data_IF_933712303641
#
_entry.id   IF_933712303641
#
_cell.length_a   1.000
_cell.length_b   1.000
_cell.length_c   1.000
_cell.angle_alpha   90.00
_cell.angle_beta   90.00
_cell.angle_gamma   90.00
#
_symmetry.space_group_name_H-M   'P 1'
#
loop_
_entity.id
_entity.type
_entity.pdbx_description
1 polymer ?
#
# COMPACT_ATOMS: atom_id res chain seq x y z
N UNK A 1 -12.88 20.73 -10.50
CA UNK A 1 -12.22 20.62 -9.80
C UNK A 1 -12.38 20.90 -8.19
N UNK A 2 -13.35 20.25 -7.64
CA UNK A 2 -13.65 21.20 -6.43
C UNK A 2 -12.77 20.80 -5.15
N UNK A 3 -12.00 21.62 -4.75
CA UNK A 3 -11.23 21.63 -3.64
C UNK A 3 -11.98 21.03 -2.74
N UNK A 4 -11.24 19.86 -1.79
CA UNK A 4 -12.46 19.61 -0.58
C UNK A 4 -11.53 20.02 0.39
N UNK A 5 -12.12 21.06 0.93
CA UNK A 5 -11.74 21.56 2.25
C UNK A 5 -11.27 20.00 3.36
N UNK A 6 -9.64 19.97 3.40
CA UNK A 6 -9.93 19.22 4.83
C UNK A 6 -9.77 19.36 5.85
N UNK A 7 -10.69 19.47 6.89
CA UNK A 7 -10.69 19.50 8.25
C UNK A 7 -11.15 18.87 8.67
N UNK A 8 -11.37 18.33 10.05
CA UNK A 8 -12.38 17.35 10.82
C UNK A 8 -11.71 15.77 10.78
N UNK A 9 -10.39 15.75 11.53
CA UNK A 9 -10.11 14.53 11.01
C UNK A 9 -10.87 13.49 11.81
N UNK A 10 -10.79 12.40 10.82
CA UNK A 10 -11.56 11.37 11.36
C UNK A 10 -10.85 10.13 11.38
N UNK A 11 -10.91 9.02 12.52
CA UNK A 11 -10.06 7.94 12.42
C UNK A 11 -11.18 6.54 12.63
N UNK A 12 -11.11 5.17 12.72
CA UNK A 12 -12.01 4.60 12.76
C UNK A 12 -10.51 3.17 12.59
N UNK A 13 -10.77 2.75 13.95
CA UNK A 13 -10.04 1.48 13.97
C UNK A 13 -11.27 0.19 14.58
N UNK A 14 -11.41 -0.46 14.02
CA UNK A 14 -12.01 -1.74 14.25
C UNK A 14 -10.88 -2.79 14.66
N UNK A 15 -11.17 -3.50 15.53
CA UNK A 15 -10.03 -4.99 15.86
C UNK A 15 -11.31 -6.24 15.43
N UNK A 16 -11.21 -6.96 14.75
CA UNK A 16 -11.88 -8.19 14.74
C UNK A 16 -11.51 -9.34 14.61
N UNK A 17 -12.26 -10.63 15.24
CA UNK A 17 -12.02 -11.77 15.49
C UNK A 17 -12.48 -12.55 13.58
N UNK A 18 -12.10 -14.29 13.66
CA UNK A 18 -12.36 -14.90 13.03
C UNK A 18 -13.91 -15.26 12.45
N UNK A 19 -14.89 -14.97 13.54
CA UNK A 19 -16.38 -14.91 13.91
C UNK A 19 -16.87 -13.44 13.32
N UNK A 20 -16.13 -12.43 13.22
CA UNK A 20 -17.09 -11.28 12.40
C UNK A 20 -16.86 -10.41 13.72
N UNK A 21 -16.72 -10.68 14.58
CA UNK A 21 -17.20 -9.96 16.25
C UNK A 21 -15.86 -8.72 16.15
N UNK A 22 -16.23 -7.46 16.03
CA UNK A 22 -15.39 -6.41 16.05
C UNK A 22 -15.60 -5.55 17.20
N UNK A 23 -14.40 -5.31 17.65
CA UNK A 23 -14.30 -3.68 18.75
C UNK A 23 -13.79 -2.77 18.49
N UNK A 24 -14.66 -1.39 18.13
CA UNK A 24 -14.44 -0.13 17.96
C UNK A 24 -13.32 0.46 18.82
N UNK A 25 -12.74 0.65 18.46
CA UNK A 25 -11.53 1.55 19.52
C UNK A 25 -11.29 3.21 18.76
N UNK A 26 -12.65 3.69 18.30
CA UNK A 26 -11.83 4.84 16.91
C UNK A 26 -12.22 6.20 18.26
N UNK A 27 -12.69 5.79 19.51
CA UNK A 27 -13.12 7.10 20.63
C UNK A 27 -11.37 6.91 21.26
N UNK A 28 -10.18 6.35 21.52
CA UNK A 28 -8.96 6.54 22.20
C UNK A 28 -7.95 7.08 21.19
N UNK A 29 -6.76 7.48 21.99
CA UNK A 29 -6.06 8.01 21.14
C UNK A 29 -5.32 6.90 20.17
N UNK A 30 -5.03 6.84 19.02
CA UNK A 30 -4.28 5.99 18.00
C UNK A 30 -3.19 6.59 17.72
N UNK A 31 -2.03 6.31 17.95
CA UNK A 31 -1.26 6.33 17.06
C UNK A 31 -0.79 5.48 16.05
N UNK A 32 -0.67 5.47 14.41
CA UNK A 32 -0.43 4.24 13.50
C UNK A 32 0.41 5.09 12.51
N UNK A 33 1.62 4.48 12.04
CA UNK A 33 2.79 4.79 11.26
C UNK A 33 1.98 3.02 9.89
N UNK A 34 1.77 3.46 8.67
CA UNK A 34 1.90 2.26 7.99
C UNK A 34 2.56 2.85 6.65
N UNK A 35 3.16 0.98 6.07
CA UNK A 35 4.09 1.48 4.86
C UNK A 35 3.26 0.68 3.80
N UNK A 36 3.36 1.16 2.76
CA UNK A 36 2.74 0.31 1.40
C UNK A 36 3.75 0.69 0.46
N UNK A 37 3.91 -0.15 -0.39
CA UNK A 37 4.74 -0.38 -1.42
C UNK A 37 4.24 -0.71 -2.81
N UNK A 38 4.77 -0.58 -3.81
CA UNK A 38 4.61 -1.97 -5.17
C UNK A 38 5.56 -2.91 -5.41
N UNK A 39 6.45 -2.91 -3.87
CA UNK A 39 6.62 -4.52 -3.69
C UNK A 39 6.48 -5.72 -3.62
N UNK A 40 6.55 -7.22 -3.54
CA UNK A 40 6.26 -7.95 -3.37
C UNK A 40 6.02 -8.28 -1.89
N UNK A 41 6.63 -7.65 -0.95
CA UNK A 41 6.22 -7.89 0.11
C UNK A 41 5.36 -7.24 1.09
N UNK A 42 4.33 -8.17 2.01
CA UNK A 42 3.80 -7.63 2.63
C UNK A 42 3.89 -6.12 2.99
N UNK A 43 2.47 -4.91 3.38
CA UNK A 43 2.66 -3.84 3.91
C UNK A 43 2.42 -3.61 5.41
N UNK A 44 2.83 -3.04 6.07
CA UNK A 44 2.79 -3.09 7.43
C UNK A 44 1.75 -1.80 8.32
N UNK A 45 1.66 -2.22 9.08
CA UNK A 45 1.26 -1.23 10.10
C UNK A 45 1.56 -1.25 11.69
N UNK A 46 1.92 -0.06 12.14
CA UNK A 46 2.66 -0.52 13.81
C UNK A 46 1.12 0.77 14.04
N UNK A 47 0.71 0.17 14.83
CA UNK A 47 -0.61 1.07 15.77
C UNK A 47 -0.32 1.36 17.50
N UNK A 48 -0.55 2.32 17.76
CA UNK A 48 -0.43 2.37 19.34
C UNK A 48 -1.73 2.64 19.50
N UNK A 49 -2.26 1.78 20.62
CA UNK A 49 -3.63 2.42 21.23
C UNK A 49 -3.33 3.10 22.53
N UNK A 50 -3.85 4.08 22.91
CA UNK A 50 -3.76 4.41 24.98
C UNK A 50 -5.15 4.75 25.48
N UNK A 51 -4.96 4.13 26.51
CA UNK A 51 -6.25 4.39 27.69
C UNK A 51 -7.15 3.18 27.78
N UNK A 52 -6.70 1.79 26.96
CA UNK A 52 -7.43 0.34 27.46
C UNK A 52 -7.61 0.35 28.37
N UNK A 53 -8.68 -0.82 28.95
CA UNK A 53 -9.20 -1.31 30.37
C UNK A 53 -8.13 -2.72 30.26
N UNK A 54 -7.50 -2.79 31.33
CA UNK A 54 -7.18 -4.51 31.29
C UNK A 54 -7.93 -5.10 30.76
N UNK A 55 -8.76 -5.58 30.83
CA UNK A 55 -9.52 -6.61 30.80
C UNK A 55 -9.91 -6.58 28.93
N UNK A 56 -9.90 -4.81 28.22
CA UNK A 56 -9.95 -5.10 27.10
C UNK A 56 -8.53 -5.57 26.47
N UNK A 57 -7.67 -4.85 27.06
CA UNK A 57 -6.03 -5.60 26.71
C UNK A 57 -5.92 -6.65 26.62
N UNK A 58 -6.39 -7.22 27.13
CA UNK A 58 -6.35 -8.80 27.22
C UNK A 58 -6.82 -10.15 26.33
N UNK A 59 -8.55 -9.53 25.94
CA UNK A 59 -9.64 -9.55 25.46
C UNK A 59 -8.70 -9.44 23.73
N UNK A 60 -8.23 -8.35 23.37
CA UNK A 60 -7.31 -8.06 22.18
C UNK A 60 -6.63 -8.41 21.91
N UNK A 61 -5.41 -8.67 22.60
CA UNK A 61 -4.22 -10.31 22.91
C UNK A 61 -4.61 -11.78 22.57
N UNK A 62 -6.02 -12.56 22.56
CA UNK A 62 -6.21 -13.51 23.20
C UNK A 62 -7.32 -13.77 21.33
N UNK A 63 -8.14 -12.92 21.27
CA UNK A 63 -9.22 -13.11 20.51
C UNK A 63 -9.50 -12.27 18.98
N UNK A 64 -8.29 -11.43 18.92
CA UNK A 64 -8.60 -10.09 17.69
C UNK A 64 -7.37 -10.25 17.11
N UNK A 65 -7.19 -10.93 15.66
CA UNK A 65 -6.66 -10.87 14.70
C UNK A 65 -6.59 -10.24 13.25
N UNK A 66 -8.08 -9.85 13.21
CA UNK A 66 -7.59 -8.83 12.25
C UNK A 66 -7.84 -7.31 12.15
N UNK A 67 -7.01 -6.38 11.49
CA UNK A 67 -7.37 -4.93 11.76
C UNK A 67 -7.73 -4.11 10.49
N UNK A 68 -8.42 -3.34 11.26
CA UNK A 68 -8.94 -2.74 9.78
C UNK A 68 -8.96 -0.82 10.19
N UNK A 69 -8.43 -0.24 9.81
CA UNK A 69 -8.03 1.30 10.09
C UNK A 69 -8.53 2.01 8.77
N UNK A 70 -9.61 2.79 9.32
CA UNK A 70 -9.41 4.10 8.28
C UNK A 70 -9.57 5.33 8.65
N UNK A 71 -8.77 5.97 8.09
CA UNK A 71 -8.83 8.18 8.35
C UNK A 71 -8.79 8.21 7.01
N UNK A 72 -9.00 9.67 7.39
CA UNK A 72 -8.92 10.75 6.81
C UNK A 72 -9.60 12.08 7.17
N UNK A 73 -9.97 13.27 6.63
CA UNK A 73 -11.09 14.06 6.82
C UNK A 73 -12.39 13.96 6.46
N UNK A 74 -13.33 14.40 7.28
CA UNK A 74 -14.97 14.77 6.91
C UNK A 74 -15.85 14.10 5.55
N UNK A 75 -14.86 14.89 4.65
CA UNK A 75 -14.94 14.94 3.22
C UNK A 75 -14.30 13.81 2.45
N UNK A 76 -13.22 13.76 3.09
CA UNK A 76 -12.26 12.91 2.41
C UNK A 76 -11.93 11.17 3.30
N UNK A 77 -12.47 10.63 3.59
CA UNK A 77 -12.41 9.51 4.49
C UNK A 77 -12.43 8.07 3.76
N UNK A 78 -11.36 7.04 4.38
CA UNK A 78 -11.57 5.88 3.82
C UNK A 78 -10.45 4.93 4.71
N UNK A 79 -10.75 3.66 3.91
CA UNK A 79 -9.54 2.39 4.61
C UNK A 79 -7.87 2.93 3.77
N UNK A 80 -7.58 2.52 5.16
CA UNK A 80 -5.82 3.37 4.80
C UNK A 80 -5.17 1.84 5.27
N UNK A 81 -5.58 0.74 5.53
CA UNK A 81 -5.28 -0.69 6.06
C UNK A 81 -6.07 -1.31 6.26
N UNK A 82 -6.11 -2.20 6.04
CA UNK A 82 -6.33 -3.55 6.26
C UNK A 82 -5.63 -5.23 6.08
N UNK A 83 -5.86 -5.56 7.26
CA UNK A 83 -4.52 -6.65 7.09
C UNK A 83 -4.98 -7.62 8.49
N UNK A 84 -3.96 -8.97 9.50
CA UNK A 84 -3.94 -9.25 10.39
C UNK A 84 -2.59 -8.94 11.11
N UNK A 85 -3.07 -8.87 12.48
CA UNK A 85 -2.22 -8.65 13.53
C UNK A 85 -0.95 -9.76 13.61
N UNK A 86 0.18 -9.35 13.66
CA UNK A 86 1.50 -10.14 13.74
C UNK A 86 1.64 -10.71 15.32
N UNK A 87 1.48 -8.97 15.61
CA UNK A 87 2.18 -9.28 17.53
C UNK A 87 1.32 -8.36 17.88
N UNK A 88 1.41 -7.99 19.25
CA UNK A 88 0.28 -7.39 20.10
C UNK A 88 1.60 -7.32 21.18
N UNK A 89 2.22 -6.31 21.64
CA UNK A 89 2.81 -5.73 22.82
C UNK A 89 2.55 -5.01 23.87
N UNK A 90 2.34 -5.38 24.98
CA UNK A 90 1.97 -3.81 26.15
C UNK A 90 3.09 -3.39 26.34
N UNK A 91 2.95 -1.57 26.26
CA UNK A 91 3.96 -1.23 27.28
C UNK A 91 3.64 0.30 27.61
N UNK A 92 4.58 1.10 28.52
CA UNK A 92 4.57 2.36 28.85
C UNK A 92 5.16 3.32 28.47
N UNK A 93 4.45 4.14 28.36
CA UNK A 93 5.22 5.83 28.02
C UNK A 93 5.54 6.63 29.08
N UNK A 94 6.86 7.16 29.52
CA UNK A 94 6.94 7.77 30.62
C UNK A 94 6.31 7.26 32.30
N UNK A 95 6.46 6.00 32.36
CA UNK A 95 6.10 5.36 33.82
C UNK A 95 4.64 5.44 33.72
N UNK A 96 3.65 6.32 33.21
CA UNK A 96 2.66 6.69 33.84
C UNK A 96 1.50 6.18 32.70
N UNK A 97 1.70 6.48 30.96
CA UNK A 97 0.72 6.25 30.11
C UNK A 97 0.91 4.82 29.43
N UNK A 98 0.04 3.80 29.71
CA UNK A 98 -0.23 2.00 29.12
C UNK A 98 -0.49 2.24 27.73
N UNK A 99 -0.15 1.72 26.91
CA UNK A 99 -0.35 1.73 25.32
C UNK A 99 -0.19 -0.04 25.26
N UNK A 100 -1.38 -0.43 24.24
CA UNK A 100 -1.30 -1.55 23.49
C UNK A 100 -0.57 -1.00 22.06
N UNK A 101 0.78 -2.02 21.75
CA UNK A 101 1.45 -1.59 20.42
C UNK A 101 0.72 -3.24 19.75
N UNK A 102 0.29 -3.02 18.43
CA UNK A 102 -0.08 -3.53 17.11
C UNK A 102 0.74 -3.48 16.21
N UNK A 103 1.27 -4.91 15.85
CA UNK A 103 1.62 -5.02 14.67
C UNK A 103 1.13 -5.67 13.32
N UNK A 104 0.73 -5.01 12.31
CA UNK A 104 -0.18 -6.05 11.43
C UNK A 104 0.49 -5.94 10.05
N UNK A 105 0.37 -6.83 9.38
CA UNK A 105 0.65 -6.66 7.73
C UNK A 105 -0.31 -7.19 6.91
N UNK A 106 -0.93 -6.75 5.90
CA UNK A 106 -1.58 -7.01 5.05
C UNK A 106 -1.10 -8.12 4.06
N UNK A 107 -2.23 -9.41 4.10
CA UNK A 107 -2.01 -10.49 3.39
C UNK A 107 -1.22 -11.23 3.91
N UNK A 108 -0.70 -11.39 4.59
CA UNK A 108 0.58 -12.07 5.47
C UNK A 108 0.56 -13.50 5.10
N UNK A 109 -0.58 -14.11 5.63
CA UNK A 109 -1.12 -15.55 5.53
C UNK A 109 -1.59 -16.40 3.77
N UNK A 110 -1.45 -15.13 3.11
CA UNK A 110 -1.34 -15.72 1.75
C UNK A 110 0.01 -15.62 1.22
N UNK A 111 0.42 -14.56 1.76
CA UNK A 111 1.65 -14.22 1.01
C UNK A 111 2.75 -15.81 1.79
N UNK A 112 2.47 -16.30 2.63
CA UNK A 112 3.58 -16.88 3.71
C UNK A 112 2.95 -18.31 2.94
N UNK A 113 1.28 -18.56 3.56
CA UNK A 113 0.87 -19.89 3.12
C UNK A 113 -0.18 -20.09 2.33
N UNK A 114 -0.40 -19.49 1.18
CA UNK A 114 -0.71 -19.65 0.21
C UNK A 114 0.20 -21.01 -0.70
N UNK A 115 -0.50 -21.67 -0.96
CA UNK A 115 0.00 -23.41 -2.02
C UNK A 115 -1.12 -23.57 -3.01
N UNK A 116 -0.31 -23.60 -4.41
CA UNK A 116 -0.93 -23.80 -5.51
C UNK A 116 -1.03 -25.76 -5.97
N UNK A 117 -1.81 -25.99 -5.83
CA UNK A 117 -1.94 -26.96 -6.72
C UNK A 117 -2.79 -27.26 -7.93
N UNK A 118 -2.46 -27.05 -8.79
CA UNK A 118 -3.54 -27.26 -9.83
C UNK A 118 -2.81 -27.44 -11.67
N UNK A 119 -3.79 -27.62 -12.23
CA UNK A 119 -3.26 -28.46 -14.17
C UNK A 119 -4.05 -26.86 -14.71
N UNK A 120 -3.16 -26.13 -15.28
CA UNK A 120 -3.60 -25.19 -16.79
C UNK A 120 -3.44 -26.20 -18.18
N UNK A 121 -4.30 -26.47 -19.00
CA UNK A 121 -4.72 -26.78 -20.24
C UNK A 121 -3.70 -26.22 -21.30
N UNK A 122 -3.15 -26.82 -22.23
CA UNK A 122 -2.90 -25.82 -23.29
C UNK A 122 -3.66 -24.75 -24.39
N UNK A 123 -3.43 -23.59 -23.99
CA UNK A 123 -3.92 -22.64 -24.97
C UNK A 123 -4.36 -21.73 -23.82
N UNK A 124 -3.92 -22.00 -21.92
CA UNK A 124 -4.34 -20.94 -21.24
C UNK A 124 -3.45 -19.77 -20.92
N UNK A 125 -3.58 -18.83 -20.44
CA UNK A 125 -2.79 -17.36 -20.80
C UNK A 125 -2.19 -17.10 -19.15
N UNK A 126 -1.39 -16.54 -19.22
CA UNK A 126 -1.08 -16.03 -18.04
C UNK A 126 -1.69 -15.12 -17.11
N UNK A 127 -2.96 -14.84 -17.34
CA UNK A 127 -3.92 -14.31 -16.65
C UNK A 127 -4.97 -16.10 -15.91
N UNK A 128 -5.21 -16.35 -16.96
CA UNK A 128 -5.32 -17.64 -16.01
C UNK A 128 -4.57 -18.54 -15.12
N UNK A 129 -3.29 -18.17 -15.37
CA UNK A 129 -2.18 -18.76 -14.18
C UNK A 129 -2.17 -18.00 -13.01
N UNK A 130 -2.33 -16.41 -13.13
CA UNK A 130 -2.73 -15.40 -12.29
C UNK A 130 -4.04 -15.81 -11.25
N UNK A 131 -5.39 -16.01 -11.65
CA UNK A 131 -6.61 -15.90 -11.82
C UNK A 131 -6.61 -17.60 -10.48
N UNK A 132 -5.77 -18.68 -10.86
CA UNK A 132 -5.48 -19.79 -10.69
C UNK A 132 -4.82 -19.70 -8.83
N UNK A 133 -3.44 -19.01 -8.93
CA UNK A 133 -2.84 -18.67 -7.65
C UNK A 133 -3.68 -17.49 -6.78
N UNK A 134 -4.32 -16.97 -7.64
CA UNK A 134 -5.48 -15.92 -6.86
C UNK A 134 -6.83 -17.16 -5.73
N UNK A 135 -7.48 -17.89 -6.64
CA UNK A 135 -8.03 -18.51 -5.89
C UNK A 135 -7.25 -19.27 -4.64
N UNK A 136 -6.01 -20.11 -4.55
CA UNK A 136 -5.44 -20.18 -3.58
C UNK A 136 -5.33 -19.06 -2.66
N UNK A 137 -4.57 -17.93 -3.05
CA UNK A 137 -4.67 -16.90 -1.91
C UNK A 137 -5.76 -16.15 -1.28
N UNK A 138 -7.12 -16.34 -2.03
CA UNK A 138 -8.57 -16.39 -1.45
C UNK A 138 -8.83 -17.38 -0.24
N UNK A 139 -8.64 -18.21 -0.34
CA UNK A 139 -8.36 -19.00 0.57
C UNK A 139 -7.90 -19.07 2.25
N UNK A 140 -6.69 -17.88 1.64
CA UNK A 140 -5.98 -16.77 2.88
C UNK A 140 -6.19 -15.91 3.30
N UNK A 141 -7.73 -15.49 2.77
CA UNK A 141 -8.23 -13.75 3.15
C UNK A 141 -7.97 -12.94 2.34
N UNK A 142 -7.43 -12.97 1.13
CA UNK A 142 -6.87 -11.91 0.50
C UNK A 142 -7.95 -12.07 -0.58
N UNK A 143 -8.45 -11.07 -1.70
CA UNK A 143 -9.39 -11.11 -2.28
C UNK A 143 -8.70 -10.74 -4.18
N UNK A 144 -9.65 -10.90 -5.07
CA UNK A 144 -9.05 -10.38 -6.40
C UNK A 144 -9.04 -8.53 -6.60
N UNK A 145 -7.98 -8.42 -6.86
CA UNK A 145 -8.30 -7.27 -6.87
C UNK A 145 -8.06 -6.20 -9.03
N UNK A 146 -7.18 -5.23 -9.16
CA UNK A 146 -7.25 -4.84 -10.11
C UNK A 146 -5.85 -6.36 -10.82
N UNK A 147 -6.45 -6.68 -11.92
CA UNK A 147 -5.92 -7.49 -12.48
C UNK A 147 -5.40 -7.07 -13.87
N UNK A 148 -4.15 -6.21 -14.68
CA UNK A 148 -4.49 -5.94 -15.95
C UNK A 148 -4.07 -6.86 -16.73
N UNK A 149 -5.30 -6.53 -17.59
CA UNK A 149 -5.16 -7.60 -19.04
C UNK A 149 -4.03 -7.79 -20.12
N UNK A 150 -4.04 -9.27 -19.61
CA UNK A 150 -2.78 -9.63 -20.38
C UNK A 150 -2.84 -11.13 -20.52
N UNK A 151 -3.70 -11.38 -22.00
CA UNK A 151 -4.41 -12.27 -22.26
C UNK A 151 -3.80 -12.47 -23.80
N UNK A 152 -2.65 -11.93 -24.15
CA UNK A 152 -2.20 -12.02 -25.76
C UNK A 152 -1.38 -13.29 -25.95
N UNK A 153 -0.53 -14.02 -24.66
CA UNK A 153 0.07 -15.28 -25.16
C UNK A 153 -0.60 -16.20 -24.04
N UNK A 154 -0.69 -16.89 -25.09
CA UNK A 154 -1.47 -18.89 -24.80
C UNK A 154 -0.11 -19.90 -24.31
N UNK A 155 -0.16 -20.72 -23.66
CA UNK A 155 0.63 -21.70 -23.19
C UNK A 155 0.83 -22.32 -24.96
N UNK A 156 1.54 -22.77 -25.15
CA UNK A 156 1.72 -23.88 -26.00
C UNK A 156 1.54 -25.44 -25.82
N UNK A 157 1.90 -25.38 -24.33
CA UNK A 157 1.39 -27.13 -23.73
C UNK A 157 0.92 -26.39 -22.36
N UNK A 158 0.04 -27.76 -21.80
CA UNK A 158 -0.20 -28.02 -20.22
C UNK A 158 0.88 -27.57 -19.28
N UNK A 159 0.61 -27.01 -18.08
CA UNK A 159 1.13 -26.55 -17.38
C UNK A 159 0.78 -27.22 -16.08
N UNK A 160 1.51 -27.51 -15.05
CA UNK A 160 1.62 -28.36 -13.57
C UNK A 160 1.89 -27.06 -12.30
N UNK A 161 1.02 -26.35 -11.43
CA UNK A 161 1.54 -25.57 -11.19
C UNK A 161 1.23 -26.13 -9.57
N UNK A 162 2.36 -26.48 -8.71
CA UNK A 162 2.89 -26.86 -7.83
C UNK A 162 3.67 -26.23 -6.50
N UNK A 163 3.08 -25.62 -5.82
CA UNK A 163 4.08 -24.93 -4.97
C UNK A 163 3.60 -23.59 -4.11
N UNK A 164 4.54 -22.82 -3.98
CA UNK A 164 3.67 -21.46 -3.37
C UNK A 164 3.27 -20.51 -4.13
N UNK A 165 2.20 -20.04 -3.68
CA UNK A 165 1.54 -18.61 -4.43
C UNK A 165 2.78 -17.74 -5.14
N UNK A 166 3.35 -17.33 -3.62
CA UNK A 166 4.23 -16.25 -4.49
C UNK A 166 5.27 -16.26 -5.34
N UNK A 167 5.71 -17.35 -5.13
CA UNK A 167 6.25 -17.79 -6.37
C UNK A 167 6.02 -17.52 -8.12
N UNK A 168 4.95 -18.12 -7.78
CA UNK A 168 4.10 -17.81 -9.47
C UNK A 168 3.87 -16.64 -9.51
N UNK A 169 3.38 -15.99 -8.26
CA UNK A 169 3.00 -14.39 -8.63
C UNK A 169 4.50 -13.60 -9.21
N UNK A 170 5.17 -13.85 -8.50
CA UNK A 170 6.24 -13.22 -9.20
C UNK A 170 6.74 -13.64 -10.30
N UNK A 171 6.79 -14.68 -10.47
CA UNK A 171 7.07 -15.52 -11.87
C UNK A 171 6.38 -15.09 -13.14
N UNK A 172 4.69 -14.63 -13.42
CA UNK A 172 3.97 -13.80 -13.40
C UNK A 172 4.18 -12.64 -13.71
N UNK A 173 4.53 -11.89 -13.08
CA UNK A 173 4.51 -10.77 -12.69
C UNK A 173 6.03 -10.01 -13.75
N UNK A 174 7.04 -11.28 -13.73
CA UNK A 174 8.38 -10.95 -14.38
C UNK A 174 7.98 -11.29 -15.78
N UNK A 175 7.45 -12.16 -16.30
CA UNK A 175 7.14 -12.11 -17.57
C UNK A 175 6.02 -11.40 -17.99
N UNK A 176 5.06 -10.74 -17.24
CA UNK A 176 4.50 -9.87 -18.11
C UNK A 176 4.80 -8.57 -17.79
N UNK A 177 6.14 -7.77 -17.61
CA UNK A 177 6.82 -6.81 -16.84
C UNK A 177 5.97 -6.27 -16.29
N UNK A 178 5.31 -6.38 -15.05
CA UNK A 178 4.28 -6.18 -14.07
C UNK A 178 5.03 -6.23 -12.38
N UNK A 179 4.27 -5.18 -11.67
CA UNK A 179 4.64 -5.25 -10.64
C UNK A 179 3.39 -6.54 -9.87
N UNK A 180 3.33 -7.41 -8.83
CA UNK A 180 2.30 -7.46 -8.21
C UNK A 180 2.41 -7.62 -6.62
N UNK A 181 1.35 -6.73 -6.21
CA UNK A 181 1.28 -6.65 -4.59
C UNK A 181 -0.48 -6.93 -3.89
N UNK A 182 0.14 -7.11 -2.60
CA UNK A 182 -1.27 -6.81 -1.89
C UNK A 182 -1.64 -5.92 -1.14
N UNK A 183 -2.94 -5.16 -1.10
CA UNK A 183 -2.86 -3.76 -1.14
C UNK A 183 -4.40 -3.86 -0.67
N UNK A 184 -4.65 -3.51 0.54
CA UNK A 184 -5.80 -3.72 1.67
C UNK A 184 -6.60 -4.83 1.87
N UNK A 185 -5.76 -5.96 1.76
CA UNK A 185 -6.42 -7.51 1.45
C UNK A 185 -7.22 -7.62 -0.19
N UNK A 186 -6.32 -6.92 -0.83
CA UNK A 186 -6.74 -6.93 -2.24
C UNK A 186 -5.28 -7.67 -3.24
N UNK A 187 -5.01 -8.55 -3.88
CA UNK A 187 -3.89 -8.58 -4.83
C UNK A 187 -4.30 -8.12 -6.22
N UNK A 188 -3.56 -7.36 -6.34
CA UNK A 188 -3.33 -6.71 -7.44
C UNK A 188 -2.05 -7.05 -8.23
N UNK A 189 -2.44 -6.86 -9.89
CA UNK A 189 -1.23 -6.83 -10.85
C UNK A 189 -1.19 -5.78 -11.77
N UNK A 190 -0.45 -4.68 -11.90
CA UNK A 190 -0.58 -3.80 -12.48
C UNK A 190 0.87 -3.71 -13.70
N UNK A 191 0.87 -3.41 -14.85
CA UNK A 191 2.51 -3.03 -15.45
C UNK A 191 3.22 -1.59 -14.91
N UNK A 192 4.59 -2.17 -15.21
CA UNK A 192 5.65 -0.75 -14.48
C UNK A 192 5.53 -0.18 -16.00
N UNK A 193 4.89 -0.06 -16.70
CA UNK A 193 4.70 1.19 -17.45
C UNK A 193 3.24 1.65 -17.09
N UNK A 194 2.29 1.40 -16.69
CA UNK A 194 1.22 1.55 -16.42
C UNK A 194 0.46 2.56 -14.97
N UNK A 195 -0.27 2.17 -14.79
CA UNK A 195 -1.54 3.24 -13.60
C UNK A 195 -2.49 2.42 -13.44
N UNK A 196 -2.94 2.46 -12.32
CA UNK A 196 -4.43 1.66 -11.77
C UNK A 196 -5.29 2.52 -13.02
N UNK A 197 -6.38 2.04 -13.34
CA UNK A 197 -7.47 2.91 -13.46
C UNK A 197 -8.53 3.93 -13.14
N UNK A 198 -8.19 4.66 -11.83
CA UNK A 198 -8.50 5.73 -11.36
C UNK A 198 -7.94 6.99 -11.75
N UNK A 199 -8.81 7.67 -11.14
CA UNK A 199 -8.03 9.32 -11.31
C UNK A 199 -7.00 9.66 -10.85
N UNK A 200 -6.30 10.72 -11.62
CA UNK A 200 -5.18 11.13 -10.92
C UNK A 200 -5.53 12.07 -9.68
N UNK A 201 -4.75 11.73 -8.47
CA UNK A 201 -5.04 12.71 -7.62
C UNK A 201 -4.47 14.10 -7.81
N UNK A 202 -4.89 15.17 -7.52
CA UNK A 202 -4.12 16.39 -7.93
C UNK A 202 -3.32 16.84 -6.38
N UNK A 203 -2.06 17.38 -6.27
CA UNK A 203 -1.53 17.98 -5.43
C UNK A 203 -0.95 18.78 -5.90
N UNK A 204 -1.78 19.85 -4.75
CA UNK A 204 -0.68 21.37 -4.85
C UNK A 204 -1.30 22.00 -3.70
N UNK A 205 -1.02 23.23 -3.37
CA UNK A 205 -1.10 23.67 -2.19
C UNK A 205 -2.49 24.09 -1.96
N UNK A 206 -3.73 24.04 -2.61
CA UNK A 206 -4.54 23.76 -2.29
C UNK A 206 -4.97 22.42 -1.72
N UNK A 207 -5.07 21.44 -2.26
CA UNK A 207 -5.51 20.09 -2.15
C UNK A 207 -4.67 19.63 -0.90
N UNK A 208 -3.68 20.15 -0.16
CA UNK A 208 -3.16 19.14 0.84
C UNK A 208 -1.61 19.20 0.50
N UNK A 209 -1.02 19.93 -0.59
CA UNK A 209 0.61 19.37 -0.32
C UNK A 209 1.19 20.12 0.67
N UNK A 210 1.95 19.48 1.66
CA UNK A 210 3.22 19.92 2.28
C UNK A 210 4.70 20.06 1.85
N UNK A 211 4.95 21.05 2.46
CA UNK A 211 6.46 21.82 1.59
C UNK A 211 6.21 21.36 0.19
N UNK A 212 7.57 21.25 -0.47
CA UNK A 212 8.01 21.38 -1.92
C UNK A 212 8.09 20.08 -2.37
N UNK A 213 7.81 19.38 -3.16
CA UNK A 213 8.15 18.31 -3.52
C UNK A 213 9.71 17.99 -4.08
N UNK A 214 10.40 16.79 -3.85
CA UNK A 214 11.95 16.90 -4.35
C UNK A 214 12.37 15.81 -5.16
N UNK A 215 12.83 16.50 -6.33
CA UNK A 215 13.16 15.11 -7.15
C UNK A 215 14.41 14.88 -7.29
N UNK A 216 14.89 13.54 -7.18
CA UNK A 216 15.63 12.89 -7.07
C UNK A 216 16.02 11.66 -8.07
N UNK A 217 17.16 10.77 -8.02
CA UNK A 217 17.18 10.06 -9.32
C UNK A 217 15.98 8.74 -8.81
N UNK A 218 15.68 8.19 -7.70
CA UNK A 218 14.59 7.40 -7.34
C UNK A 218 13.42 7.71 -7.30
N UNK A 219 13.13 9.14 -7.61
CA UNK A 219 11.93 9.78 -7.94
C UNK A 219 11.57 10.92 -7.39
N UNK A 220 10.27 10.91 -7.47
CA UNK A 220 9.51 12.73 -6.20
C UNK A 220 9.14 11.87 -5.54
N UNK A 221 10.06 12.60 -4.36
CA UNK A 221 8.87 12.76 -2.92
C UNK A 221 8.72 13.69 -2.91
N UNK A 222 6.99 13.77 -2.25
CA UNK A 222 6.32 14.33 -1.72
C UNK A 222 5.08 14.12 0.03
N UNK A 223 5.03 15.06 0.23
CA UNK A 223 4.35 15.10 1.37
C UNK A 223 3.34 15.92 1.55
N UNK A 224 1.99 15.27 2.14
CA UNK A 224 0.43 15.77 1.79
C UNK A 224 0.06 15.79 3.33
N UNK A 225 -1.26 16.37 3.21
CA UNK A 225 -2.16 16.00 3.86
C UNK A 225 -2.84 14.26 4.19
N UNK A 226 -3.20 13.95 5.20
CA UNK A 226 -3.75 12.78 5.15
C UNK A 226 -4.73 12.34 4.27
N UNK A 227 -4.36 11.53 2.86
CA UNK A 227 -5.28 11.23 1.76
C UNK A 227 -5.15 9.73 1.82
N UNK A 228 -6.93 9.23 1.91
CA UNK A 228 -7.22 7.73 1.83
C UNK A 228 -7.08 7.43 0.29
N UNK A 229 -7.08 8.49 -0.47
CA UNK A 229 -8.04 8.32 -1.75
C UNK A 229 -6.24 7.55 -3.08
N UNK A 230 -5.39 7.96 -2.37
CA UNK A 230 -3.45 8.14 -2.54
C UNK A 230 -3.31 5.81 -2.42
N UNK A 231 -3.47 5.45 -3.80
CA UNK A 231 -2.87 3.98 -3.79
C UNK A 231 -1.36 3.73 -4.36
N UNK A 232 -1.19 2.79 -4.17
CA UNK A 232 -0.01 1.89 -4.57
C UNK A 232 -0.19 1.62 -5.97
N UNK A 233 0.37 1.93 -7.10
CA UNK A 233 0.26 1.94 -8.39
C UNK A 233 -0.68 3.06 -9.05
N UNK A 234 -0.87 3.44 -7.70
CA UNK A 234 -1.92 4.96 -8.46
C UNK A 234 -1.38 6.21 -8.96
N UNK A 235 -2.05 7.07 -9.72
CA UNK A 235 -1.58 7.96 -10.20
C UNK A 235 -1.71 9.11 -9.65
N UNK A 236 -0.82 10.15 -9.46
CA UNK A 236 -0.49 11.74 -8.83
C UNK A 236 -0.08 12.61 -9.74
N UNK A 237 -0.91 13.64 -9.99
CA UNK A 237 -0.46 14.92 -10.42
C UNK A 237 0.10 15.79 -9.16
N UNK A 238 1.61 15.90 -9.83
CA UNK A 238 2.22 17.53 -8.95
C UNK A 238 2.54 18.73 -10.00
N UNK A 239 2.13 19.75 -9.67
CA UNK A 239 2.55 20.90 -10.30
C UNK A 239 4.14 21.15 -10.64
N UNK A 240 4.74 21.51 -11.87
CA UNK A 240 6.11 21.51 -12.08
C UNK A 240 6.54 23.05 -11.17
N UNK A 241 6.09 23.76 -11.04
CA UNK A 241 6.41 24.67 -10.63
C UNK A 241 6.37 24.72 -8.78
N UNK A 242 5.97 23.87 -8.40
CA UNK A 242 5.91 23.27 -7.36
C UNK A 242 7.33 22.17 -6.70
N UNK A 243 7.72 22.07 -7.93
CA UNK A 243 9.03 20.60 -7.31
C UNK A 243 10.36 21.14 -7.57
N UNK A 244 10.76 21.24 -6.98
CA UNK A 244 12.72 21.72 -6.53
C UNK A 244 13.14 20.28 -6.81
N UNK A 245 14.71 20.84 -7.88
CA UNK A 245 15.42 19.72 -8.14
C UNK A 245 16.63 19.63 -6.86
N UNK A 246 16.71 18.46 -6.17
CA UNK A 246 17.68 18.95 -5.37
C UNK A 246 18.68 17.83 -6.08
N UNK A 247 20.21 18.37 -6.56
CA UNK A 247 20.93 17.47 -6.90
C UNK A 247 21.99 18.00 -6.65
N UNK A 248 22.90 17.74 -5.52
CA UNK A 248 23.97 17.73 -5.42
C UNK A 248 24.83 16.43 -6.08
N UNK A 249 25.18 16.14 -7.21
CA UNK A 249 26.40 15.35 -7.97
C UNK A 249 27.01 15.81 -8.89
N UNK A 250 28.32 14.94 -8.83
CA UNK A 250 29.27 15.38 -9.41
C UNK A 250 28.67 15.19 -11.23
N UNK A 251 29.30 16.04 -12.42
CA UNK A 251 29.14 15.58 -13.38
C UNK A 251 28.73 14.56 -14.53
N UNK A 252 28.61 13.51 -13.68
CA UNK A 252 28.30 12.19 -13.87
C UNK A 252 26.98 11.39 -13.21
N UNK A 253 26.32 12.38 -12.43
CA UNK A 253 25.14 12.28 -12.01
C UNK A 253 24.06 13.24 -11.94
N UNK A 254 23.43 13.58 -13.56
CA UNK A 254 22.95 14.42 -13.70
C UNK A 254 21.41 14.34 -13.31
N UNK A 255 20.74 15.23 -12.57
CA UNK A 255 19.53 15.11 -11.94
C UNK A 255 18.62 14.87 -13.09
N UNK A 256 17.52 14.20 -13.26
CA UNK A 256 16.69 13.70 -14.28
C UNK A 256 15.97 14.99 -14.60
N UNK A 257 15.36 15.33 -15.57
CA UNK A 257 14.60 16.03 -16.01
C UNK A 257 13.13 15.95 -15.17
N UNK A 258 12.86 17.24 -15.12
CA UNK A 258 11.26 16.80 -14.11
C UNK A 258 10.66 16.74 -15.26
N UNK A 259 9.55 15.72 -14.98
CA UNK A 259 8.41 15.24 -15.74
C UNK A 259 7.19 15.96 -16.54
N UNK A 260 7.65 16.26 -18.17
CA UNK A 260 6.82 17.19 -19.01
C UNK A 260 5.59 16.93 -18.64
N UNK A 261 4.86 16.25 -18.07
CA UNK A 261 3.48 16.40 -18.01
C UNK A 261 2.80 16.28 -16.11
N UNK A 262 3.93 16.08 -15.47
CA UNK A 262 3.80 16.40 -14.17
C UNK A 262 2.70 15.14 -13.36
N UNK A 263 2.50 13.91 -14.29
CA UNK A 263 2.10 12.72 -13.70
C UNK A 263 2.70 11.67 -13.39
N UNK A 264 2.90 11.09 -11.77
CA UNK A 264 3.89 10.09 -11.42
C UNK A 264 2.89 8.93 -10.77
N UNK A 265 3.74 7.98 -10.66
CA UNK A 265 2.91 6.72 -10.57
C UNK A 265 3.53 6.28 -8.88
N UNK A 266 2.67 6.26 -7.70
CA UNK A 266 3.22 6.43 -7.17
C UNK A 266 3.57 4.43 -6.82
N UNK A 267 4.84 4.53 -6.07
CA UNK A 267 5.42 2.91 -5.72
C UNK A 267 5.50 2.90 -4.06
N UNK A 268 5.51 3.89 -3.32
CA UNK A 268 5.81 3.88 -2.00
C UNK A 268 5.22 4.76 -1.14
N UNK A 269 4.06 4.64 0.05
CA UNK A 269 3.44 5.38 0.82
C UNK A 269 3.62 5.07 1.67
N UNK A 270 4.37 6.15 2.37
CA UNK A 270 4.13 6.35 4.39
C UNK A 270 2.58 7.18 4.91
N UNK A 271 1.76 6.19 5.63
CA UNK A 271 1.07 7.63 6.08
C UNK A 271 1.34 7.12 7.82
N UNK A 272 0.92 8.36 8.16
CA UNK A 272 1.26 8.53 9.75
C UNK A 272 0.14 9.41 10.54
N UNK A 273 0.03 8.93 11.82
CA UNK A 273 -1.54 9.98 12.28
C UNK A 273 -1.10 9.60 13.84
N UNK A 274 -1.83 10.70 14.27
CA UNK A 274 -1.74 10.19 15.67
C UNK A 274 -2.91 10.92 15.75
N UNK A 275 -4.55 10.63 16.49
CA UNK A 275 -5.61 11.32 16.32
C UNK A 275 -5.74 12.17 17.96
N UNK A 276 -4.83 12.46 18.57
CA UNK A 276 -5.10 13.39 19.78
C UNK A 276 -3.62 14.42 19.17
N UNK A 277 -2.69 14.07 18.52
CA UNK A 277 -1.40 14.97 18.06
C UNK A 277 -1.24 15.28 16.81
N UNK A 278 -0.62 16.05 16.48
CA UNK A 278 -0.25 16.83 15.28
C UNK A 278 0.08 15.76 13.64
N UNK A 279 0.53 14.89 13.91
CA UNK A 279 0.70 14.15 13.28
C UNK A 279 -0.32 13.54 11.67
N UNK A 280 -0.82 13.77 10.86
CA UNK A 280 -1.65 13.79 9.93
C UNK A 280 -1.42 13.36 8.35
N UNK A 281 -0.03 12.94 8.24
CA UNK A 281 -0.25 13.60 6.77
C UNK A 281 0.49 11.63 6.16
N UNK A 282 0.47 12.19 4.42
CA UNK A 282 1.21 10.88 3.74
C UNK A 282 2.75 11.37 3.35
N UNK A 283 3.91 10.87 3.29
CA UNK A 283 4.89 10.80 2.50
C UNK A 283 4.72 9.50 1.49
N UNK A 284 5.17 10.40 0.10
CA UNK A 284 5.09 9.25 -0.99
C UNK A 284 6.08 9.38 -2.11
N UNK A 285 6.27 8.53 -2.06
CA UNK A 285 7.53 8.57 -3.17
C UNK A 285 6.70 7.67 -5.03
N UNK A 286 7.02 8.86 -6.43
CA UNK A 286 6.36 8.42 -6.95
C UNK A 286 7.34 8.34 -8.55
N UNK A 287 6.99 7.60 -9.58
CA UNK A 287 7.92 7.64 -10.54
C UNK A 287 7.07 8.38 -11.94
N UNK A 288 8.26 8.92 -12.79
CA UNK A 288 7.21 9.66 -13.65
C UNK A 288 7.11 8.11 -14.34
N UNK A 289 5.64 8.83 -15.40
CA UNK A 289 4.97 7.68 -16.55
C UNK A 289 5.32 8.14 -17.44
N UNK A 290 5.93 9.16 -18.16
CA UNK A 290 6.83 9.63 -19.82
C UNK A 290 8.04 9.01 -19.45
N UNK A 291 8.75 9.10 -20.40
CA UNK A 291 9.96 8.54 -20.86
C UNK A 291 11.33 8.95 -20.35
N UNK A 292 11.31 10.31 -19.96
CA UNK A 292 11.95 11.38 -19.75
C UNK A 292 12.64 11.14 -18.35
N UNK A 293 12.10 10.29 -17.92
CA UNK A 293 12.77 9.96 -16.42
C UNK A 293 13.53 8.58 -15.98
N UNK A 294 14.58 7.87 -15.72
CA UNK A 294 14.90 6.94 -15.49
C UNK A 294 13.94 5.60 -15.19
N UNK A 295 13.86 4.68 -15.47
CA UNK A 295 13.35 4.09 -15.22
C UNK A 295 13.89 2.54 -14.01
N UNK A 296 13.01 3.11 -13.00
CA UNK A 296 14.01 2.18 -11.74
C UNK A 296 14.48 0.79 -12.21
N UNK A 297 15.89 0.76 -12.35
CA UNK A 297 16.34 -0.27 -12.63
C UNK A 297 15.98 -1.51 -11.32
N UNK A 298 15.42 -3.01 -12.09
CA UNK A 298 14.96 -3.56 -11.15
C UNK A 298 15.97 -4.27 -10.53
N UNK A 299 16.19 -4.09 -9.15
CA UNK A 299 16.69 -5.41 -8.17
C UNK A 299 17.19 -6.49 -8.68
N UNK A 300 17.71 -6.78 -9.78
CA UNK A 300 18.20 -7.67 -10.50
C UNK A 300 19.76 -7.95 -10.47
N UNK A 301 20.46 -7.59 -9.49
CA UNK A 301 22.07 -7.61 -9.50
C UNK A 301 22.56 -7.37 -7.63
N UNK A 302 22.32 -8.22 -7.09
CA UNK A 302 22.96 -8.54 -5.77
C UNK A 302 22.59 -10.12 -5.65
#
# INVERSE_FOLDING_TARGET
VTSQLQYLRKCNLILSNASNNGLDLSNLRITFTIKKTDGQTPNTASLRIYGLAEDTENQIVNEFTRVDLQAGYESNYGIIFSGTSKWIRKGRENNVSRYLEIQASDGDRAYNFAVVNSTLSKGATQRDQINQVGRSMQEKGVTMGYIAPDDTQALPRGKVLYGSGREYMRQSATTTGASWSIQDGKMQVVPLSSVLPNSAVVLNAGSGLIGTPEQSNEGISFTCLLNPTLQIAGQVQIDKESISASGQGSEEEAVPEISTTGFYRIISLEIIGDTRGQDWYCKGVGLSIDSTMPRAKSVKDT
#
